data_IF_930011781717
#
_entry.id   IF_930011781717
#
_cell.length_a   1.000
_cell.length_b   1.000
_cell.length_c   1.000
_cell.angle_alpha   90.00
_cell.angle_beta   90.00
_cell.angle_gamma   90.00
#
_symmetry.space_group_name_H-M   'P 1'
#
loop_
_entity.id
_entity.type
_entity.pdbx_description
1 polymer ?
#
# COMPACT_ATOMS: atom_id res chain seq x y z
N UNK A 1 23.35 -1.95 -14.16
CA UNK A 1 23.71 -2.11 -15.25
C UNK A 1 24.05 -2.38 -16.08
N UNK A 2 24.92 -3.74 -15.69
CA UNK A 2 25.54 -4.63 -16.79
C UNK A 2 24.12 -5.81 -17.74
N UNK A 3 23.54 -5.88 -16.47
CA UNK A 3 22.00 -6.46 -17.07
C UNK A 3 21.52 -6.23 -18.26
N UNK A 4 21.10 -4.43 -18.19
CA UNK A 4 20.68 -3.63 -19.11
C UNK A 4 21.53 -3.55 -20.49
N UNK A 5 22.58 -3.42 -20.16
CA UNK A 5 23.70 -3.69 -21.59
C UNK A 5 23.54 -5.11 -22.18
N UNK A 6 23.39 -5.79 -21.30
CA UNK A 6 23.38 -7.30 -22.05
C UNK A 6 22.07 -7.58 -22.72
N UNK A 7 21.17 -6.91 -21.87
CA UNK A 7 19.15 -7.09 -22.63
C UNK A 7 19.59 -5.93 -23.92
N UNK A 8 20.11 -5.48 -23.63
CA UNK A 8 19.86 -4.16 -25.48
C UNK A 8 20.34 -4.32 -26.24
N UNK A 9 21.39 -5.45 -25.91
CA UNK A 9 22.13 -6.08 -27.26
C UNK A 9 21.82 -7.26 -27.47
N UNK A 10 21.01 -8.16 -26.71
CA UNK A 10 20.23 -9.24 -27.13
C UNK A 10 18.97 -9.07 -27.84
N UNK A 11 18.62 -7.65 -27.50
CA UNK A 11 17.46 -7.64 -28.41
C UNK A 11 17.19 -6.34 -29.47
N UNK A 12 18.67 -5.73 -29.64
CA UNK A 12 18.91 -4.81 -30.66
C UNK A 12 18.26 -3.79 -30.54
N UNK A 13 18.16 -3.24 -28.91
CA UNK A 13 17.33 -1.74 -28.64
C UNK A 13 18.84 -0.77 -28.15
N UNK A 14 18.50 0.26 -28.32
CA UNK A 14 19.28 1.72 -27.63
C UNK A 14 19.56 1.14 -26.13
N UNK A 15 20.95 0.91 -25.70
CA UNK A 15 21.22 1.06 -24.53
C UNK A 15 20.91 2.37 -24.04
N UNK A 16 20.46 3.28 -23.16
CA UNK A 16 20.15 4.54 -22.32
C UNK A 16 20.29 4.41 -21.13
N UNK A 17 21.63 4.78 -20.38
CA UNK A 17 21.81 5.19 -19.08
C UNK A 17 21.39 5.88 -18.06
N UNK A 18 20.61 5.14 -16.59
CA UNK A 18 19.90 5.59 -16.03
C UNK A 18 20.54 6.98 -15.60
N UNK A 19 21.57 7.30 -15.48
CA UNK A 19 22.65 8.32 -14.76
C UNK A 19 22.38 9.40 -16.07
N UNK A 20 22.04 9.17 -17.19
CA UNK A 20 22.30 10.11 -18.26
C UNK A 20 20.65 11.07 -18.48
N UNK A 21 19.43 10.42 -17.80
CA UNK A 21 18.25 11.08 -17.72
C UNK A 21 17.65 10.68 -16.26
N UNK A 22 17.69 10.25 -15.75
CA UNK A 22 17.15 10.24 -14.34
C UNK A 22 18.18 11.17 -13.49
N UNK A 23 17.44 12.10 -12.62
CA UNK A 23 18.37 13.36 -12.52
C UNK A 23 18.05 13.57 -10.39
N UNK A 24 18.93 13.67 -9.43
CA UNK A 24 17.99 13.89 -8.37
C UNK A 24 18.72 15.62 -8.13
N UNK A 25 17.69 15.60 -7.04
CA UNK A 25 18.63 16.81 -6.64
C UNK A 25 19.44 16.69 -5.24
N UNK A 26 19.61 17.50 -4.45
CA UNK A 26 20.77 17.04 -3.30
C UNK A 26 20.33 16.37 -2.14
N UNK A 27 18.94 16.58 -2.25
CA UNK A 27 18.34 16.40 -1.19
C UNK A 27 17.60 14.81 -1.72
N UNK A 28 17.90 14.12 -2.66
CA UNK A 28 17.65 12.80 -3.07
C UNK A 28 15.69 12.87 -3.66
N UNK A 29 15.43 13.72 -3.92
CA UNK A 29 14.30 14.04 -4.64
C UNK A 29 14.46 13.93 -6.03
N UNK A 30 13.92 13.07 -6.91
CA UNK A 30 14.01 13.21 -8.66
C UNK A 30 13.50 14.46 -8.91
N UNK A 31 14.18 15.27 -9.82
CA UNK A 31 13.47 16.51 -11.03
C UNK A 31 13.10 15.24 -12.24
N UNK A 32 11.72 16.03 -11.62
CA UNK A 32 11.40 14.92 -12.88
C UNK A 32 10.83 15.38 -14.15
N UNK A 33 10.36 17.05 -14.28
CA UNK A 33 10.08 17.32 -15.59
C UNK A 33 11.72 17.18 -16.13
N UNK A 34 12.79 17.87 -15.54
CA UNK A 34 14.47 17.51 -16.60
C UNK A 34 14.48 16.07 -16.60
N UNK A 35 14.12 15.37 -15.87
CA UNK A 35 14.38 13.79 -16.02
C UNK A 35 13.27 13.43 -17.38
N UNK A 36 12.26 13.84 -17.42
CA UNK A 36 11.18 13.42 -18.34
C UNK A 36 11.71 13.83 -19.72
N UNK A 37 11.99 15.46 -19.74
CA UNK A 37 12.42 15.82 -21.00
C UNK A 37 13.64 14.67 -21.39
N UNK A 38 14.88 14.87 -20.43
CA UNK A 38 15.97 14.11 -21.04
C UNK A 38 15.83 12.40 -21.39
N UNK A 39 14.77 11.84 -20.83
CA UNK A 39 14.59 10.61 -21.41
C UNK A 39 13.67 10.93 -22.80
N UNK A 40 12.94 11.85 -23.12
CA UNK A 40 12.36 11.92 -24.43
C UNK A 40 13.01 12.15 -25.17
N UNK A 41 13.85 12.90 -24.66
CA UNK A 41 15.09 13.51 -25.84
C UNK A 41 16.17 11.87 -26.17
N UNK A 42 16.24 11.34 -25.50
CA UNK A 42 17.19 10.44 -25.43
C UNK A 42 16.73 9.19 -26.49
N UNK A 43 15.41 8.54 -25.99
CA UNK A 43 14.34 8.00 -26.69
C UNK A 43 14.14 8.08 -28.02
N UNK A 44 13.91 9.03 -28.17
CA UNK A 44 13.48 10.11 -29.84
C UNK A 44 13.16 8.48 -30.84
N UNK A 45 11.54 8.20 -30.03
CA UNK A 45 10.63 7.34 -30.79
C UNK A 45 11.87 5.48 -30.71
N UNK A 46 12.91 5.99 -30.50
CA UNK A 46 13.16 4.79 -30.44
C UNK A 46 13.01 3.66 -29.74
N UNK A 47 13.49 2.01 -29.70
CA UNK A 47 12.66 1.04 -28.44
C UNK A 47 14.39 1.26 -27.59
N UNK A 48 14.16 1.19 -26.38
CA UNK A 48 15.48 1.59 -25.50
C UNK A 48 15.43 0.18 -24.19
N UNK A 49 16.39 -0.08 -23.81
CA UNK A 49 16.59 -0.54 -22.57
C UNK A 49 17.53 0.21 -21.71
N UNK A 50 17.03 0.79 -20.07
CA UNK A 50 17.48 1.61 -19.52
C UNK A 50 17.66 0.63 -18.07
N UNK A 51 18.52 0.65 -17.49
CA UNK A 51 18.85 0.44 -16.39
C UNK A 51 17.93 1.21 -14.88
N UNK A 52 17.67 0.20 -14.07
CA UNK A 52 17.03 0.84 -13.04
C UNK A 52 17.58 1.15 -11.23
N UNK A 53 16.90 1.68 -10.52
CA UNK A 53 17.56 1.97 -9.33
C UNK A 53 18.70 3.04 -8.99
N UNK A 54 19.02 3.42 -9.60
CA UNK A 54 19.61 4.74 -9.77
C UNK A 54 19.47 5.95 -10.85
N UNK A 55 20.27 6.95 -10.82
CA UNK A 55 20.34 8.05 -11.67
C UNK A 55 21.56 9.57 -11.07
N UNK A 56 21.69 10.31 -11.46
CA UNK A 56 22.97 10.97 -11.25
C UNK A 56 22.37 12.46 -10.54
N UNK A 57 23.01 12.93 -9.27
CA UNK A 57 23.33 14.22 -8.80
C UNK A 57 23.44 15.49 -9.31
N UNK A 58 23.04 16.68 -9.53
CA UNK A 58 24.07 17.29 -10.14
C UNK A 58 25.33 17.58 -10.32
N UNK A 59 26.18 17.09 -9.78
CA UNK A 59 27.60 17.19 -9.86
C UNK A 59 28.18 15.87 -10.60
N UNK A 60 27.16 15.19 -10.84
CA UNK A 60 27.30 13.87 -11.99
C UNK A 60 27.68 12.69 -11.13
N UNK A 61 27.68 12.48 -9.63
CA UNK A 61 27.86 11.52 -8.71
C UNK A 61 26.19 10.38 -9.02
N UNK A 62 26.40 9.11 -8.71
CA UNK A 62 25.42 8.32 -8.92
C UNK A 62 24.62 8.78 -7.24
N UNK A 63 23.80 8.29 -7.53
CA UNK A 63 22.60 8.36 -6.30
C UNK A 63 21.43 7.43 -6.80
N UNK A 64 21.22 6.27 -5.73
CA UNK A 64 20.40 5.06 -5.72
C UNK A 64 19.12 5.81 -5.06
N UNK A 65 18.10 4.76 -5.16
CA UNK A 65 16.79 4.93 -4.47
C UNK A 65 17.33 3.97 -3.21
N UNK A 66 16.52 4.21 -2.06
CA UNK A 66 16.13 3.61 -0.88
C UNK A 66 15.81 2.23 -1.25
N UNK A 67 14.85 2.20 -1.57
CA UNK A 67 14.31 0.95 -1.99
C UNK A 67 13.13 1.16 -3.02
N UNK A 68 12.89 -0.21 -3.52
CA UNK A 68 12.26 -0.36 -4.94
C UNK A 68 12.24 0.83 -6.33
N UNK A 69 13.51 1.26 -6.53
CA UNK A 69 13.73 1.81 -7.40
C UNK A 69 14.14 1.50 -8.36
N UNK A 70 13.95 0.32 -9.18
CA UNK A 70 13.58 -0.32 -10.61
C UNK A 70 12.55 -0.32 -10.60
N UNK A 71 11.10 -0.17 -9.63
CA UNK A 71 10.10 -0.20 -9.84
C UNK A 71 9.53 1.23 -10.36
N UNK A 72 10.37 1.86 -9.49
CA UNK A 72 10.12 3.86 -9.40
C UNK A 72 10.86 3.93 -10.68
N UNK A 73 12.04 3.65 -11.43
CA UNK A 73 12.63 3.96 -12.90
C UNK A 73 11.35 3.67 -13.80
N UNK A 74 10.71 2.01 -13.87
CA UNK A 74 10.16 2.41 -14.56
C UNK A 74 8.50 2.45 -15.03
N UNK A 75 8.78 3.00 -13.68
CA UNK A 75 7.52 4.08 -13.66
C UNK A 75 7.78 5.57 -13.80
N UNK A 76 8.70 6.24 -13.54
CA UNK A 76 9.11 7.44 -14.65
C UNK A 76 9.39 6.78 -15.97
N UNK A 77 9.95 6.25 -16.51
CA UNK A 77 10.21 6.19 -17.57
C UNK A 77 8.85 6.01 -18.39
N UNK A 78 7.74 5.21 -18.09
CA UNK A 78 6.88 5.17 -18.43
C UNK A 78 5.85 6.43 -18.80
N UNK A 79 5.56 6.95 -17.94
CA UNK A 79 5.71 8.62 -17.46
C UNK A 79 6.03 9.85 -18.47
N UNK A 80 7.55 9.28 -18.47
CA UNK A 80 8.28 10.23 -19.77
C UNK A 80 7.77 10.08 -20.96
N UNK A 81 7.69 9.24 -21.72
CA UNK A 81 7.68 8.41 -22.75
C UNK A 81 6.25 7.98 -22.89
N UNK A 82 5.21 8.88 -21.93
CA UNK A 82 3.61 8.83 -22.29
C UNK A 82 3.48 7.41 -22.83
N UNK A 83 3.61 6.13 -22.06
CA UNK A 83 3.59 4.68 -22.67
C UNK A 83 1.75 4.59 -22.52
N UNK A 84 1.25 3.63 -23.41
CA UNK A 84 0.10 3.01 -23.04
C UNK A 84 -0.30 2.28 -22.18
N UNK A 85 0.90 1.31 -21.70
CA UNK A 85 1.06 0.61 -20.46
C UNK A 85 1.69 0.68 -19.71
N UNK A 86 1.96 0.53 -18.37
CA UNK A 86 3.17 0.11 -17.71
C UNK A 86 3.16 -1.27 -16.99
N UNK A 87 3.93 -2.20 -17.45
CA UNK A 87 3.90 -3.56 -17.23
C UNK A 87 5.12 -3.59 -16.28
N UNK A 88 4.52 -3.86 -14.84
CA UNK A 88 6.04 -4.43 -14.01
C UNK A 88 5.64 -6.66 -13.82
N UNK A 89 7.02 -6.41 -14.43
CA UNK A 89 7.28 -8.25 -14.24
C UNK A 89 8.17 -8.65 -13.37
N UNK A 90 7.29 -9.89 -12.17
CA UNK A 90 7.63 -10.32 -11.16
C UNK A 90 7.69 -11.85 -10.99
N UNK A 91 7.93 -11.92 -9.51
CA UNK A 91 7.69 -13.44 -9.42
C UNK A 91 6.57 -14.09 -8.99
N UNK A 92 5.43 -12.94 -8.78
CA UNK A 92 4.01 -13.45 -8.30
C UNK A 92 3.16 -13.46 -9.48
N UNK A 93 1.91 -14.19 -9.70
CA UNK A 93 0.84 -14.11 -10.60
C UNK A 93 0.24 -12.61 -10.46
N UNK A 94 0.40 -12.25 -9.93
CA UNK A 94 -0.14 -10.75 -9.95
C UNK A 94 -0.56 -10.31 -8.43
N UNK A 95 -1.70 -9.49 -7.58
CA UNK A 95 -2.25 -9.28 -6.93
C UNK A 95 -2.77 -10.28 -6.16
N UNK A 96 -3.21 -11.06 -5.06
CA UNK A 96 -3.71 -11.91 -4.55
C UNK A 96 -4.95 -11.82 -3.90
N UNK A 97 -5.87 -12.56 -3.95
CA UNK A 97 -7.23 -12.40 -3.27
C UNK A 97 -7.01 -12.31 -1.89
N UNK A 98 -5.96 -13.08 -1.19
CA UNK A 98 -5.18 -13.37 0.22
C UNK A 98 -3.60 -13.50 0.61
N UNK A 99 -3.42 -13.48 1.53
CA UNK A 99 -1.98 -14.09 1.97
C UNK A 99 -2.23 -15.37 1.61
N UNK A 100 -0.97 -16.04 0.59
CA UNK A 100 -0.87 -17.09 0.14
C UNK A 100 0.28 -18.42 1.43
N UNK A 101 0.60 -17.75 2.23
CA UNK A 101 1.09 -18.53 3.56
C UNK A 101 0.03 -18.97 4.37
N UNK A 102 -1.69 -17.99 4.57
CA UNK A 102 -2.76 -18.46 5.35
C UNK A 102 -3.91 -19.28 4.80
N UNK A 103 -4.01 -18.55 3.50
CA UNK A 103 -5.08 -19.10 2.46
C UNK A 103 -4.34 -20.10 0.88
N UNK A 104 -4.69 -21.49 1.11
CA UNK A 104 -4.16 -22.10 0.07
C UNK A 104 -4.67 -22.02 -1.58
N UNK A 105 -3.55 -21.75 -2.39
CA UNK A 105 -4.14 -21.00 -4.01
C UNK A 105 -4.91 -19.99 -3.70
N UNK A 106 -4.42 -18.56 -3.05
CA UNK A 106 -5.69 -17.58 -3.21
C UNK A 106 -5.56 -17.23 -5.14
N UNK A 107 -6.39 -16.98 -5.30
CA UNK A 107 -6.58 -16.53 -6.94
C UNK A 107 -6.12 -15.11 -6.52
N UNK A 108 -6.01 -14.54 -8.32
CA UNK A 108 -5.18 -13.00 -8.49
C UNK A 108 -6.39 -12.40 -8.60
N UNK A 109 -6.47 -11.48 -7.90
CA UNK A 109 -7.18 -9.99 -8.67
C UNK A 109 -7.12 -9.61 -10.24
N UNK A 110 -8.01 -9.46 -10.56
CA UNK A 110 -7.81 -9.51 -12.27
C UNK A 110 -7.66 -7.98 -12.21
N UNK A 111 -8.39 -7.38 -12.01
CA UNK A 111 -8.72 -5.59 -12.11
C UNK A 111 -8.51 -5.02 -10.35
N UNK A 112 -7.96 -4.13 -10.53
CA UNK A 112 -7.85 -2.85 -9.56
C UNK A 112 -7.99 -1.13 -9.98
N UNK A 113 -8.79 -0.88 -8.89
CA UNK A 113 -8.24 0.83 -8.79
C UNK A 113 -7.10 1.30 -8.62
N UNK A 114 -6.22 2.18 -8.40
CA UNK A 114 -5.55 2.87 -7.67
C UNK A 114 -6.08 3.12 -6.75
N UNK A 115 -6.99 4.04 -6.20
CA UNK A 115 -7.38 3.62 -4.29
C UNK A 115 -7.50 2.57 -4.16
N UNK A 116 -8.27 1.44 -4.98
CA UNK A 116 -7.95 0.06 -4.24
C UNK A 116 -6.65 -0.46 -4.46
N UNK A 117 -5.97 -0.22 -4.39
CA UNK A 117 -4.87 -0.94 -4.84
C UNK A 117 -3.95 -0.22 -3.20
N UNK A 118 -4.13 1.08 -3.36
CA UNK A 118 -3.57 1.98 -2.10
C UNK A 118 -4.16 1.51 -0.62
N UNK A 119 -5.35 1.05 -0.56
CA UNK A 119 -6.05 0.70 0.67
C UNK A 119 -5.01 -0.98 0.83
N UNK A 120 -5.27 -1.90 -0.09
CA UNK A 120 -4.42 -3.14 -0.01
C UNK A 120 -3.16 -3.23 0.74
N UNK A 121 -1.84 -2.17 -0.37
CA UNK A 121 -0.79 -1.63 0.19
C UNK A 121 -0.70 -1.59 1.73
N UNK A 122 -1.86 -0.28 2.00
CA UNK A 122 -1.63 0.25 3.12
C UNK A 122 -2.33 -0.66 4.29
N UNK A 123 -2.81 -1.81 3.99
CA UNK A 123 -2.68 -2.96 4.63
C UNK A 123 -2.23 -3.93 4.92
N UNK A 124 -1.26 -4.12 4.06
CA UNK A 124 -0.22 -4.60 4.39
C UNK A 124 0.55 -6.01 3.07
N UNK A 125 -0.45 -5.38 2.00
CA UNK A 125 -0.06 -6.41 0.68
C UNK A 125 1.26 -5.68 0.12
N UNK A 126 2.09 -6.38 0.13
CA UNK A 126 3.66 -5.53 -0.42
C UNK A 126 4.02 -6.01 -1.75
N UNK A 127 3.17 -5.81 -3.32
CA UNK A 127 3.24 -6.20 -4.38
C UNK A 127 4.22 -5.10 -4.95
N UNK A 128 3.75 -3.68 -5.10
CA UNK A 128 4.94 -2.77 -5.61
C UNK A 128 5.13 -1.50 -4.46
N UNK A 129 6.07 -0.30 -4.49
CA UNK A 129 6.17 0.23 -3.52
C UNK A 129 5.35 1.41 -3.69
N UNK A 130 4.93 2.00 -3.23
CA UNK A 130 3.80 3.46 -3.54
C UNK A 130 4.45 4.64 -4.41
N UNK A 131 5.36 4.57 -4.08
CA UNK A 131 6.24 5.45 -4.89
C UNK A 131 6.58 5.32 -6.25
N UNK A 132 6.51 3.80 -6.62
CA UNK A 132 6.20 3.54 -8.17
C UNK A 132 5.04 3.47 -8.81
N UNK A 133 4.16 3.96 -8.06
CA UNK A 133 2.69 3.69 -8.60
C UNK A 133 2.63 5.11 -8.83
N UNK A 134 3.08 6.38 -7.94
CA UNK A 134 3.05 7.60 -8.05
C UNK A 134 3.04 8.57 -9.37
N UNK A 135 4.22 8.29 -10.17
CA UNK A 135 4.13 8.99 -11.63
C UNK A 135 3.20 8.19 -12.53
N UNK A 136 3.52 7.13 -12.76
CA UNK A 136 2.05 6.17 -13.97
C UNK A 136 0.48 6.65 -13.65
N UNK A 137 0.18 6.66 -12.38
CA UNK A 137 -1.11 7.62 -11.81
C UNK A 137 -1.61 8.84 -12.33
N UNK A 138 -0.28 9.99 -12.19
CA UNK A 138 0.12 11.06 -12.48
C UNK A 138 -0.20 11.65 -13.88
N UNK A 139 0.44 10.32 -14.80
CA UNK A 139 0.33 10.43 -15.89
C UNK A 139 -0.86 10.07 -16.82
N UNK A 140 -1.80 9.38 -15.71
CA UNK A 140 -2.88 8.48 -16.24
C UNK A 140 -2.33 7.19 -17.21
N UNK A 141 -1.41 6.70 -16.75
CA UNK A 141 -1.10 5.01 -17.78
C UNK A 141 -1.63 4.05 -16.82
N UNK A 142 -2.38 3.16 -17.15
CA UNK A 142 -2.81 1.59 -16.58
C UNK A 142 -1.17 1.33 -16.06
N UNK A 143 -1.19 0.32 -14.95
CA UNK A 143 -0.02 -0.50 -14.67
C UNK A 143 -0.56 -2.05 -14.71
N UNK A 144 -0.07 -3.01 -15.08
CA UNK A 144 -0.24 -4.28 -15.10
C UNK A 144 1.02 -5.07 -14.43
N UNK A 145 0.36 -5.77 -13.63
CA UNK A 145 1.66 -6.80 -12.41
C UNK A 145 1.57 -7.80 -13.35
N UNK A 146 2.56 -8.31 -13.93
CA UNK A 146 2.37 -9.31 -14.30
C UNK A 146 3.79 -11.09 -14.19
N UNK A 147 3.87 -12.37 -14.27
CA UNK A 147 4.60 -13.28 -13.68
C UNK A 147 5.40 -13.62 -14.64
N UNK A 148 6.76 -13.17 -14.60
CA UNK A 148 7.93 -13.73 -15.24
C UNK A 148 7.87 -15.75 -15.26
N UNK A 149 7.29 -16.03 -14.59
CA UNK A 149 7.40 -17.38 -14.14
C UNK A 149 5.82 -18.20 -15.01
N UNK A 150 4.80 -17.12 -15.67
CA UNK A 150 3.29 -17.88 -15.98
C UNK A 150 3.51 -16.64 -17.12
N UNK A 151 4.23 -15.84 -17.80
CA UNK A 151 3.74 -15.22 -18.93
C UNK A 151 2.79 -14.85 -19.81
N UNK A 152 1.89 -16.31 -19.43
CA UNK A 152 0.65 -16.38 -20.26
C UNK A 152 -0.74 -16.13 -19.60
N UNK A 153 -0.33 -15.77 -18.33
CA UNK A 153 -1.36 -15.63 -17.58
C UNK A 153 -1.51 -14.07 -17.63
N UNK A 154 -2.98 -13.44 -17.87
CA UNK A 154 -3.23 -11.49 -17.34
C UNK A 154 -2.39 -10.91 -16.59
N UNK A 155 -2.02 -11.35 -15.12
CA UNK A 155 -1.72 -10.79 -14.10
C UNK A 155 -3.03 -9.70 -13.54
N UNK A 156 -2.18 -9.29 -12.80
CA UNK A 156 -3.45 -7.75 -12.39
C UNK A 156 -3.29 -6.23 -13.09
N UNK A 157 -4.56 -6.11 -13.83
CA UNK A 157 -4.62 -4.85 -14.20
C UNK A 157 -5.16 -3.75 -13.21
N UNK A 158 -4.55 -2.42 -13.31
CA UNK A 158 -4.55 -1.02 -12.03
C UNK A 158 -5.32 -0.27 -13.56
N UNK A 159 -6.28 0.61 -13.08
CA UNK A 159 -6.51 1.31 -13.61
C UNK A 159 -7.48 2.77 -12.92
N UNK A 160 -7.81 3.40 -13.26
CA UNK A 160 -8.57 4.71 -12.68
C UNK A 160 -9.77 4.17 -12.18
N UNK A 161 -10.66 2.98 -12.94
CA UNK A 161 -11.99 2.55 -12.78
C UNK A 161 -11.34 1.30 -12.38
N UNK A 162 -12.05 0.68 -11.25
CA UNK A 162 -12.34 -0.58 -11.48
C UNK A 162 -13.16 -1.25 -12.40
N UNK A 163 -12.08 -2.42 -12.94
CA UNK A 163 -12.96 -3.00 -14.23
C UNK A 163 -13.91 -3.94 -13.45
N UNK A 164 -14.92 -4.11 -14.57
CA UNK A 164 -16.18 -5.54 -13.80
C UNK A 164 -15.52 -6.32 -13.42
N UNK A 165 -15.11 -6.50 -12.01
CA UNK A 165 -14.83 -7.62 -11.91
C UNK A 165 -15.76 -8.94 -11.51
N UNK A 166 -15.24 -10.24 -12.03
CA UNK A 166 -15.93 -11.33 -11.98
C UNK A 166 -16.35 -11.88 -10.22
N UNK A 167 -16.60 -10.49 -9.24
CA UNK A 167 -16.32 -11.42 -7.93
C UNK A 167 -18.01 -11.64 -7.90
N UNK A 168 -18.47 -12.34 -7.62
CA UNK A 168 -19.81 -13.39 -7.59
C UNK A 168 -20.32 -12.61 -6.21
N UNK A 169 -19.61 -12.08 -5.28
CA UNK A 169 -19.73 -11.63 -3.95
C UNK A 169 -19.48 -10.30 -4.02
N UNK A 170 -19.33 -9.87 -4.61
CA UNK A 170 -18.61 -8.37 -4.85
C UNK A 170 -17.50 -8.17 -3.40
N UNK A 171 -16.93 -9.15 -3.01
CA UNK A 171 -15.46 -8.98 -2.39
C UNK A 171 -14.38 -9.25 -3.31
N UNK A 172 -13.43 -8.06 -3.59
CA UNK A 172 -12.19 -8.19 -3.85
C UNK A 172 -11.26 -9.18 -3.65
N UNK A 173 -10.54 -8.58 -2.65
CA UNK A 173 -9.74 -9.91 -1.35
C UNK A 173 -9.53 -9.13 0.05
N UNK A 174 -8.05 -9.54 0.32
CA UNK A 174 -8.38 -9.51 1.86
C UNK A 174 -6.76 -8.84 1.98
N UNK A 175 -6.42 -7.83 2.84
CA UNK A 175 -5.38 -7.84 3.03
C UNK A 175 -5.01 -7.94 4.53
N UNK A 176 -3.85 -7.76 5.60
CA UNK A 176 -3.79 -7.45 6.70
C UNK A 176 -2.99 -7.28 7.29
N UNK A 177 -2.68 -6.60 8.40
CA UNK A 177 -1.68 -6.37 9.25
C UNK A 177 -1.58 -6.33 10.85
N UNK A 178 -0.52 -7.37 11.57
CA UNK A 178 -0.53 -8.45 12.59
C UNK A 178 0.40 -6.94 13.50
N UNK A 179 0.30 -7.19 14.93
CA UNK A 179 0.99 -6.82 15.51
C UNK A 179 0.52 -5.18 15.86
N UNK A 180 -0.64 -4.73 15.53
CA UNK A 180 -1.64 -3.23 16.13
C UNK A 180 -1.89 -3.13 17.26
N UNK A 181 -1.43 -1.71 17.58
CA UNK A 181 -2.43 -1.55 18.80
C UNK A 181 -3.75 -0.22 18.75
N UNK A 182 -4.82 -0.57 19.57
CA UNK A 182 -5.68 0.29 19.38
C UNK A 182 -5.80 1.40 20.66
N UNK A 183 -5.88 2.67 19.91
CA UNK A 183 -5.72 3.68 21.36
C UNK A 183 -7.35 4.65 20.71
N UNK A 184 -8.15 4.54 22.16
CA UNK A 184 -9.53 4.98 22.02
C UNK A 184 -9.07 6.20 23.16
N UNK A 185 -9.68 7.50 22.61
CA UNK A 185 -9.11 8.77 23.51
C UNK A 185 -11.00 9.35 22.99
N UNK A 186 -11.54 9.28 24.45
CA UNK A 186 -13.21 9.52 24.50
C UNK A 186 -13.37 10.87 25.18
N UNK A 187 -13.95 11.78 24.92
CA UNK A 187 -14.13 13.34 25.16
C UNK A 187 -14.88 13.63 26.08
N UNK A 188 -15.13 13.89 26.98
CA UNK A 188 -16.21 14.24 27.76
C UNK A 188 -17.38 15.77 27.32
N UNK A 189 -16.34 16.29 26.70
CA UNK A 189 -17.17 17.85 26.02
C UNK A 189 -16.61 17.89 24.52
N UNK A 190 -17.39 18.07 23.64
CA UNK A 190 -16.53 17.96 21.94
C UNK A 190 -15.30 18.97 22.35
N UNK A 191 -14.83 17.65 21.90
CA UNK A 191 -13.20 18.08 21.63
C UNK A 191 -12.90 19.06 20.21
N UNK A 192 -12.33 20.28 20.43
CA UNK A 192 -12.04 20.80 19.62
C UNK A 192 -10.80 19.98 18.35
N UNK A 193 -10.61 20.80 16.92
CA UNK A 193 -9.99 20.07 16.44
C UNK A 193 -8.26 19.77 16.95
N UNK A 194 -7.98 20.20 17.76
CA UNK A 194 -7.15 20.71 18.62
C UNK A 194 -6.29 19.37 19.44
N UNK A 195 -7.65 18.42 19.59
CA UNK A 195 -6.99 17.47 20.17
C UNK A 195 -6.78 16.22 19.38
N UNK A 196 -7.26 16.15 18.26
CA UNK A 196 -6.98 14.86 17.33
C UNK A 196 -5.55 15.63 16.78
N UNK A 197 -5.33 16.46 16.34
CA UNK A 197 -3.35 17.22 16.22
C UNK A 197 -2.49 17.54 17.25
N UNK A 198 -3.09 17.25 18.73
CA UNK A 198 -2.29 17.14 19.99
C UNK A 198 -1.94 15.29 20.20
N UNK A 199 -2.44 14.50 19.90
CA UNK A 199 -2.86 13.17 19.91
C UNK A 199 -1.42 12.27 19.14
N UNK A 200 -1.79 13.15 17.78
CA UNK A 200 -1.16 12.79 16.63
C UNK A 200 0.57 13.37 16.80
N UNK A 201 0.54 14.02 17.46
CA UNK A 201 1.84 14.92 17.59
C UNK A 201 2.80 14.08 18.97
N UNK A 202 2.05 13.98 19.97
CA UNK A 202 2.47 13.07 21.07
C UNK A 202 2.65 11.68 20.25
N UNK A 203 1.95 11.05 19.95
CA UNK A 203 2.61 9.82 18.78
C UNK A 203 3.67 9.77 17.79
N UNK A 204 3.62 10.78 17.38
CA UNK A 204 4.60 10.98 16.48
C UNK A 204 6.05 11.51 17.23
N UNK A 205 6.04 11.87 17.83
CA UNK A 205 7.29 12.66 18.44
C UNK A 205 8.09 10.77 19.12
N UNK A 206 7.13 10.06 19.39
CA UNK A 206 7.47 8.89 19.94
C UNK A 206 7.96 7.48 19.03
N UNK A 207 7.98 8.27 17.18
CA UNK A 207 7.60 7.11 16.61
C UNK A 207 6.65 5.99 16.51
N UNK A 208 5.45 6.15 16.93
CA UNK A 208 4.48 5.57 16.88
C UNK A 208 4.10 5.94 15.26
N UNK A 209 3.60 4.99 14.43
CA UNK A 209 2.66 5.41 13.58
C UNK A 209 1.18 5.28 13.74
N UNK A 210 0.87 6.03 13.16
CA UNK A 210 -0.89 5.75 12.85
C UNK A 210 -1.41 5.55 11.59
N UNK A 211 -1.61 4.06 11.69
CA UNK A 211 -1.83 3.46 10.74
C UNK A 211 -3.66 3.41 9.87
N UNK A 212 -4.25 3.80 11.20
CA UNK A 212 -5.83 3.87 10.27
C UNK A 212 -6.19 4.97 11.40
N UNK A 213 -7.22 5.86 11.25
CA UNK A 213 -7.95 7.03 11.71
C UNK A 213 -9.74 6.54 12.06
N UNK A 214 -10.09 6.61 12.85
CA UNK A 214 -11.92 6.90 12.39
C UNK A 214 -12.04 7.67 13.64
N UNK A 215 -13.06 9.01 13.31
CA UNK A 215 -13.21 10.05 14.32
C UNK A 215 -14.79 10.29 13.81
N UNK A 216 -15.70 10.26 15.74
CA UNK A 216 -16.52 10.42 16.02
C UNK A 216 -16.72 11.43 16.59
N UNK A 217 -18.15 12.45 17.07
CA UNK A 217 -18.40 12.99 17.66
C UNK A 217 -17.63 13.29 19.04
N UNK A 218 -17.81 12.32 20.06
CA UNK A 218 -17.28 11.67 21.28
C UNK A 218 -15.84 11.32 21.09
N UNK A 219 -15.03 11.14 20.38
CA UNK A 219 -13.04 10.81 20.66
C UNK A 219 -12.85 10.38 19.43
N UNK A 220 -11.52 9.87 19.17
CA UNK A 220 -10.55 9.18 18.26
C UNK A 220 -10.67 7.77 18.55
N UNK A 221 -10.73 7.19 17.61
CA UNK A 221 -9.86 5.68 17.61
C UNK A 221 -8.86 5.67 16.43
N UNK A 222 -7.78 5.27 16.91
CA UNK A 222 -6.89 5.19 16.00
C UNK A 222 -5.96 3.84 16.28
N UNK A 223 -5.56 3.22 15.24
CA UNK A 223 -4.66 1.70 14.84
C UNK A 223 -3.45 2.25 14.56
N UNK A 224 -2.61 1.59 15.52
CA UNK A 224 -1.08 1.96 16.02
C UNK A 224 -0.24 1.28 15.37
N UNK A 225 0.87 1.33 14.63
CA UNK A 225 2.09 0.36 15.65
C UNK A 225 2.88 0.95 15.57
N UNK A 226 3.56 0.42 16.45
CA UNK A 226 4.33 0.94 17.56
C UNK A 226 6.23 0.16 16.75
N UNK A 227 7.03 1.14 16.38
CA UNK A 227 7.97 0.55 15.52
C UNK A 227 9.20 0.50 16.69
N UNK A 228 9.42 1.39 17.69
CA UNK A 228 9.93 1.52 18.39
C UNK A 228 9.76 0.62 19.93
N UNK A 229 8.60 0.10 19.68
CA UNK A 229 8.11 -0.90 20.80
C UNK A 229 7.14 -0.40 21.54
N UNK A 230 6.53 -1.41 22.87
CA UNK A 230 4.94 -1.15 23.40
C UNK A 230 5.66 0.45 24.01
N UNK A 231 7.01 0.11 24.82
CA UNK A 231 7.28 0.86 25.96
C UNK A 231 6.89 2.54 25.19
N UNK A 232 7.32 2.70 23.88
CA UNK A 232 6.88 4.00 23.56
C UNK A 232 5.40 4.32 23.37
N UNK A 233 5.17 3.30 22.76
CA UNK A 233 2.98 3.37 22.65
C UNK A 233 3.03 4.06 24.51
N UNK A 234 2.98 2.79 25.00
CA UNK A 234 2.79 3.02 26.65
C UNK A 234 3.06 4.96 27.31
N UNK A 235 4.16 5.16 26.65
CA UNK A 235 4.39 6.76 26.80
C UNK A 235 3.76 8.12 26.38
N UNK A 236 3.67 7.54 25.24
CA UNK A 236 3.00 8.26 24.28
C UNK A 236 1.69 8.45 24.61
N UNK A 237 0.52 6.97 25.49
CA UNK A 237 -0.63 7.07 26.06
C UNK A 237 -0.57 8.19 27.28
N UNK A 238 0.71 7.57 27.93
CA UNK A 238 0.80 8.92 29.13
C UNK A 238 0.49 10.27 29.16
N UNK A 239 1.52 10.48 28.19
CA UNK A 239 1.82 11.97 27.78
C UNK A 239 0.10 12.56 27.24
N UNK A 240 -0.58 11.21 26.15
CA UNK A 240 -2.01 12.08 26.15
C UNK A 240 -2.91 11.99 27.43
N UNK A 241 -2.63 11.31 27.95
CA UNK A 241 -3.58 11.65 29.24
C UNK A 241 -3.49 12.96 30.29
N UNK A 242 -1.87 13.19 30.28
CA UNK A 242 -1.43 14.02 31.18
C UNK A 242 -2.01 15.88 30.55
N UNK A 243 -2.05 15.76 28.94
CA UNK A 243 -2.30 16.85 28.09
C UNK A 243 -3.92 16.95 28.04
N UNK A 244 -4.32 15.68 28.14
CA UNK A 244 -6.30 16.01 28.09
C UNK A 244 -6.68 15.24 29.47
N UNK A 245 -6.48 15.70 30.50
CA UNK A 245 -6.93 15.19 31.74
C UNK A 245 -8.69 14.90 31.92
N UNK A 246 -9.26 15.48 31.43
CA UNK A 246 -10.96 15.15 30.92
C UNK A 246 -11.16 13.93 29.96
N UNK A 247 -9.96 13.55 29.53
CA UNK A 247 -10.66 12.52 28.24
C UNK A 247 -10.08 10.67 28.87
N UNK A 248 -10.70 10.11 28.68
CA UNK A 248 -10.69 8.67 28.36
C UNK A 248 -9.82 8.12 27.64
N UNK A 249 -8.87 7.58 27.86
CA UNK A 249 -7.79 6.93 26.89
C UNK A 249 -7.55 5.41 27.52
N UNK A 250 -7.92 4.59 26.30
CA UNK A 250 -7.84 3.28 26.55
C UNK A 250 -6.89 2.95 25.24
N UNK A 251 -5.82 2.09 26.00
CA UNK A 251 -4.75 1.76 24.88
C UNK A 251 -5.51 0.16 24.81
N UNK A 252 -5.77 -0.53 23.88
CA UNK A 252 -5.68 -2.31 23.30
C UNK A 252 -4.53 -2.87 22.88
N UNK A 253 -4.05 -3.56 22.75
CA UNK A 253 -2.66 -4.49 21.92
C UNK A 253 -3.13 -5.58 21.66
N UNK A 254 -2.07 -6.58 21.34
CA UNK A 254 -1.89 -7.71 20.49
C UNK A 254 -3.35 -7.75 19.58
N UNK A 255 -3.25 -6.68 18.67
CA UNK A 255 -4.82 -6.83 17.69
C UNK A 255 -3.73 -7.07 16.27
N UNK A 256 -4.96 -7.25 15.44
CA UNK A 256 -4.44 -7.29 14.19
C UNK A 256 -5.56 -6.76 13.16
N UNK A 257 -5.36 -5.99 11.89
CA UNK A 257 -6.16 -5.32 11.51
C UNK A 257 -6.49 -5.88 10.10
N UNK A 258 -7.69 -6.96 9.75
CA UNK A 258 -7.99 -7.25 8.46
C UNK A 258 -8.85 -6.25 7.62
N UNK A 259 -8.26 -5.97 6.47
CA UNK A 259 -8.89 -5.01 5.27
C UNK A 259 -9.50 -6.16 4.17
N UNK A 260 -10.95 -6.14 4.75
CA UNK A 260 -11.41 -6.42 3.34
C UNK A 260 -11.93 -5.40 2.16
N UNK A 261 -11.22 -6.05 1.02
CA UNK A 261 -11.52 -4.61 0.06
C UNK A 261 -13.58 -5.31 -0.74
N UNK A 262 -14.12 -4.50 -0.48
CA UNK A 262 -15.54 -4.88 -1.11
C UNK A 262 -15.85 -3.62 -2.05
N UNK A 263 -16.29 -3.82 -2.91
CA UNK A 263 -16.84 -2.89 -3.63
C UNK A 263 -18.57 -2.63 -3.16
N UNK A 264 -19.28 -3.49 -2.70
CA UNK A 264 -20.58 -3.24 -1.90
C UNK A 264 -20.56 -3.54 -0.59
N UNK A 265 -20.93 -2.59 0.44
CA UNK A 265 -21.18 -2.38 1.65
C UNK A 265 -21.72 -3.30 2.27
N UNK A 266 -22.75 -4.09 1.51
CA UNK A 266 -23.67 -5.11 2.07
C UNK A 266 -22.58 -6.85 2.47
N UNK A 267 -21.65 -7.00 2.06
CA UNK A 267 -20.91 -7.84 2.52
C UNK A 267 -20.13 -7.96 3.82
N UNK A 268 -19.81 -6.65 4.61
CA UNK A 268 -19.27 -6.40 5.31
C UNK A 268 -19.99 -7.01 6.88
N UNK A 269 -21.55 -6.86 7.02
CA UNK A 269 -22.37 -7.39 8.21
C UNK A 269 -21.71 -9.31 8.01
N UNK A 270 -21.73 -9.35 6.44
CA UNK A 270 -21.74 -10.91 6.67
C UNK A 270 -20.49 -11.82 6.51
N UNK A 271 -19.38 -10.79 6.37
CA UNK A 271 -18.08 -11.39 7.33
C UNK A 271 -18.16 -10.88 8.58
N UNK A 272 -18.03 -9.92 9.17
CA UNK A 272 -18.08 -9.77 10.68
C UNK A 272 -18.97 -11.52 11.35
N UNK A 273 -20.26 -11.67 10.69
CA UNK A 273 -20.82 -12.97 11.17
C UNK A 273 -19.94 -14.01 11.02
N UNK A 274 -19.13 -14.31 9.89
CA UNK A 274 -18.53 -15.51 9.72
C UNK A 274 -16.96 -15.39 10.42
N UNK A 275 -16.60 -14.50 10.57
CA UNK A 275 -15.66 -14.66 11.89
C UNK A 275 -15.97 -15.04 13.08
N UNK A 276 -17.30 -14.11 13.68
CA UNK A 276 -17.56 -14.12 15.00
C UNK A 276 -18.01 -16.19 15.08
N UNK A 277 -18.89 -16.72 14.20
CA UNK A 277 -19.20 -17.97 13.57
C UNK A 277 -17.96 -18.77 13.61
N UNK A 278 -16.62 -18.16 13.61
CA UNK A 278 -16.03 -18.93 13.79
C UNK A 278 -15.07 -18.54 14.74
N UNK A 279 -15.70 -18.36 15.95
CA UNK A 279 -15.11 -17.95 17.54
C UNK A 279 -13.88 -16.59 17.42
N UNK A 280 -13.72 -15.58 16.45
CA UNK A 280 -13.34 -14.31 16.10
C UNK A 280 -14.09 -13.49 16.86
N UNK A 281 -14.16 -12.42 17.77
CA UNK A 281 -14.64 -11.53 18.41
C UNK A 281 -14.26 -10.07 17.29
N UNK A 282 -14.79 -9.49 16.57
CA UNK A 282 -14.33 -8.44 15.78
C UNK A 282 -14.44 -6.90 17.20
N UNK A 283 -13.31 -6.47 17.48
CA UNK A 283 -13.15 -5.62 18.48
C UNK A 283 -13.32 -4.29 18.20
N UNK A 284 -13.43 -4.23 16.35
CA UNK A 284 -13.41 -2.72 15.90
C UNK A 284 -13.93 -3.07 14.34
N UNK A 285 -14.81 -2.69 14.02
CA UNK A 285 -15.01 -2.21 12.35
C UNK A 285 -15.12 -0.85 11.97
N UNK A 286 -14.38 -0.50 10.99
CA UNK A 286 -14.27 0.86 9.92
C UNK A 286 -14.66 0.44 8.55
N UNK A 287 -15.93 0.97 8.24
CA UNK A 287 -15.74 1.28 6.89
C UNK A 287 -14.82 2.20 6.48
N UNK A 288 -14.28 1.43 5.21
CA UNK A 288 -13.53 2.92 4.63
C UNK A 288 -13.86 2.62 3.02
N UNK A 289 -14.93 2.98 1.95
CA UNK A 289 -15.11 2.73 1.04
C UNK A 289 -13.55 2.80 -0.08
N UNK A 290 -13.66 1.65 -0.97
CA UNK A 290 -14.51 0.99 -1.12
C UNK A 290 -14.42 -0.50 -0.14
N UNK A 291 -13.93 0.06 1.32
CA UNK A 291 -13.40 -1.63 2.09
C UNK A 291 -13.97 -1.39 3.31
N UNK A 292 -14.10 -2.26 4.55
CA UNK A 292 -13.79 -2.58 5.53
C UNK A 292 -12.84 -3.05 6.58
N UNK A 293 -12.40 -2.49 7.08
CA UNK A 293 -11.33 -2.56 8.28
C UNK A 293 -11.78 -3.37 9.68
N UNK A 294 -11.46 -4.96 10.18
CA UNK A 294 -11.77 -5.90 11.10
C UNK A 294 -11.13 -5.80 12.16
N UNK A 295 -10.94 -5.42 13.06
CA UNK A 295 -9.96 -5.80 14.40
C UNK A 295 -9.80 -6.46 14.89
N UNK A 296 -9.01 -8.00 15.27
CA UNK A 296 -9.28 -8.73 15.69
C UNK A 296 -7.96 -9.42 16.90
N UNK A 297 -8.19 -10.07 17.51
CA UNK A 297 -6.82 -10.68 18.47
C UNK A 297 -5.81 -11.30 17.76
N UNK A 298 -4.51 -10.61 17.44
CA UNK A 298 -3.48 -10.97 16.74
C UNK A 298 -3.37 -12.42 16.67
N UNK A 299 -3.71 -12.92 17.48
CA UNK A 299 -3.75 -14.63 18.02
C UNK A 299 -4.71 -15.43 16.50
N UNK A 300 -5.77 -14.67 16.65
CA UNK A 300 -6.69 -15.23 15.82
C UNK A 300 -7.06 -14.42 14.26
N UNK A 301 -6.10 -13.55 13.52
CA UNK A 301 -5.96 -13.26 12.92
C UNK A 301 -5.85 -14.47 11.61
N UNK A 302 -5.35 -14.77 11.33
CA UNK A 302 -5.63 -16.43 10.34
C UNK A 302 -6.94 -16.98 10.05
N UNK A 303 -7.46 -16.80 11.56
CA UNK A 303 -8.90 -17.56 11.39
C UNK A 303 -9.90 -16.88 11.26
N UNK A 304 -9.55 -15.60 11.42
CA UNK A 304 -10.66 -14.42 10.72
C UNK A 304 -10.15 -14.81 9.49
N UNK A 305 -9.02 -14.47 8.54
CA UNK A 305 -9.11 -14.45 7.52
C UNK A 305 -9.72 -15.71 6.80
N UNK A 306 -9.52 -16.66 7.22
CA UNK A 306 -9.46 -17.97 6.76
C UNK A 306 -11.75 -18.53 6.84
N UNK A 307 -12.01 -17.39 7.62
CA UNK A 307 -13.46 -17.66 7.38
C UNK A 307 -14.14 -16.96 6.81
N UNK A 308 -13.77 -15.53 6.79
CA UNK A 308 -13.61 -14.70 5.87
C UNK A 308 -13.39 -14.62 4.37
N UNK A 309 -12.53 -15.35 3.93
CA UNK A 309 -12.16 -15.57 2.54
C UNK A 309 -13.28 -16.86 2.09
N UNK A 310 -13.22 -17.81 2.88
CA UNK A 310 -14.43 -18.87 3.00
C UNK A 310 -15.89 -18.47 2.39
N UNK A 311 -16.12 -17.58 2.87
CA UNK A 311 -17.69 -16.79 2.68
C UNK A 311 -17.33 -16.24 1.36
N UNK A 312 -16.53 -15.65 0.99
CA UNK A 312 -15.92 -14.47 0.00
C UNK A 312 -16.16 -15.32 -1.12
N UNK A 313 -15.26 -16.67 -1.53
CA UNK A 313 -14.56 -17.03 -2.42
C UNK A 313 -14.84 -18.77 -2.44
N UNK A 314 -15.16 -19.31 -1.39
CA UNK A 314 -15.48 -20.60 -0.99
C UNK A 314 -16.55 -21.23 -1.84
#
# INVERSE_FOLDING_TARGET
>A
YLAAKLMAAYLGFSFVDAASWLQFDYAGNVLTDTSYAALSSLADGRKIVTPGFYGALPDGRIHTFSRGGSDITGSLAAAALHADVYENWTDVPGILTADPRIVKNPAPIASLSYPELQLLSGAGTQVLHESAVAPVRAAQIPLQIRSTFAPELPGTRIGFEAGAGLEKTGVVGFAGRRAVSMLRVLFREAAGADADTLVRACLAQRGVEVFHNSQGVEGLCLLLIAKPGQDALHAACDEVRRLLPGAQVKLRENLAALLALCRTTREVPKLAAAMESAGVPVHHLVQTPPGALFCVNDSQYETALRAAYALAFG
#
